data_IF_191133659661
#
_entry.id   IF_191133659661
#
_cell.length_a   1.000
_cell.length_b   1.000
_cell.length_c   1.000
_cell.angle_alpha   90.00
_cell.angle_beta   90.00
_cell.angle_gamma   90.00
#
_symmetry.space_group_name_H-M   'P 1'
#
loop_
_entity.id
_entity.type
_entity.pdbx_description
1 polymer ?
#
# COMPACT_ATOMS: atom_id res chain seq x y z
N UNK A 1 -29.35 4.59 -5.78
CA UNK A 1 -31.17 4.60 -5.46
C UNK A 1 -31.49 3.37 -6.37
N UNK A 2 -32.31 2.76 -5.35
CA UNK A 2 -32.35 1.15 -5.42
C UNK A 2 -33.13 0.73 -6.39
N UNK A 3 -32.57 0.16 -7.54
CA UNK A 3 -33.34 -0.67 -8.40
C UNK A 3 -34.46 -1.43 -8.45
N UNK A 4 -35.19 -1.50 -9.37
CA UNK A 4 -36.46 -2.93 -9.02
C UNK A 4 -35.91 -3.64 -8.26
N UNK A 5 -34.72 -4.90 -8.79
CA UNK A 5 -34.42 -5.87 -8.68
C UNK A 5 -33.39 -5.69 -7.38
N UNK A 6 -34.18 -4.79 -6.32
CA UNK A 6 -33.10 -4.76 -5.40
C UNK A 6 -31.81 -4.44 -4.93
N UNK A 7 -30.75 -3.74 -6.07
CA UNK A 7 -29.53 -3.09 -5.70
C UNK A 7 -29.73 -2.43 -5.83
N UNK A 8 -28.47 -1.59 -5.56
CA UNK A 8 -28.28 -0.16 -5.21
C UNK A 8 -27.99 0.30 -6.66
N UNK A 9 -27.84 1.48 -7.38
CA UNK A 9 -27.43 2.09 -8.31
C UNK A 9 -27.09 3.28 -8.36
N UNK A 10 -25.95 3.74 -8.70
CA UNK A 10 -25.71 5.12 -8.66
C UNK A 10 -26.22 5.63 -9.79
N UNK A 11 -26.50 6.75 -9.94
CA UNK A 11 -27.47 8.03 -10.80
C UNK A 11 -26.63 8.95 -10.98
N UNK A 12 -25.99 9.38 -12.07
CA UNK A 12 -25.86 10.92 -12.26
C UNK A 12 -27.49 11.10 -13.18
N UNK A 13 -27.99 12.38 -12.37
CA UNK A 13 -29.26 12.97 -12.85
C UNK A 13 -29.08 14.38 -13.20
N UNK A 14 -29.32 14.86 -14.46
CA UNK A 14 -29.80 16.73 -14.90
C UNK A 14 -30.80 16.71 -14.94
N UNK A 15 -31.38 17.78 -14.45
CA UNK A 15 -32.90 18.07 -14.57
C UNK A 15 -32.88 19.79 -15.28
N UNK A 16 -33.81 19.57 -15.73
CA UNK A 16 -33.83 21.49 -16.51
C UNK A 16 -35.65 21.67 -16.59
N UNK A 17 -36.06 22.83 -15.92
CA UNK A 17 -37.18 23.39 -16.09
C UNK A 17 -37.49 23.52 -17.45
N UNK A 18 -38.85 23.63 -17.75
CA UNK A 18 -39.25 24.04 -19.50
C UNK A 18 -40.32 25.24 -18.73
N UNK A 19 -40.43 26.15 -19.27
CA UNK A 19 -40.90 27.43 -18.51
C UNK A 19 -42.45 27.20 -19.83
N UNK A 20 -43.69 27.81 -19.36
CA UNK A 20 -44.78 28.42 -20.21
C UNK A 20 -44.27 29.83 -20.40
N UNK A 21 -45.04 30.38 -21.27
CA UNK A 21 -45.31 31.74 -21.72
C UNK A 21 -45.01 32.80 -21.03
N UNK A 22 -45.84 32.49 -20.12
CA UNK A 22 -46.03 32.98 -18.66
C UNK A 22 -44.57 33.35 -17.51
N UNK A 23 -43.50 32.34 -18.16
CA UNK A 23 -42.19 32.33 -17.46
C UNK A 23 -42.45 31.34 -16.26
N UNK A 24 -43.73 30.90 -15.78
CA UNK A 24 -44.17 29.34 -15.13
C UNK A 24 -43.36 28.16 -15.37
N UNK A 25 -43.21 27.13 -14.42
CA UNK A 25 -43.15 26.30 -14.62
C UNK A 25 -44.04 24.96 -15.19
N UNK A 26 -43.97 24.50 -16.97
CA UNK A 26 -44.59 23.94 -17.58
C UNK A 26 -44.26 22.30 -16.74
N UNK A 27 -42.72 21.91 -17.11
CA UNK A 27 -42.46 20.90 -17.06
C UNK A 27 -41.11 20.52 -16.49
N UNK A 28 -40.58 19.86 -15.57
CA UNK A 28 -38.95 19.19 -15.46
C UNK A 28 -38.85 18.57 -16.49
N UNK A 29 -38.04 18.39 -17.15
CA UNK A 29 -36.83 17.51 -18.07
C UNK A 29 -36.27 16.46 -17.21
N UNK A 30 -35.91 15.90 -17.23
CA UNK A 30 -34.95 14.47 -15.87
C UNK A 30 -34.24 13.81 -17.11
N UNK A 31 -33.06 14.06 -17.30
CA UNK A 31 -32.18 12.99 -18.10
C UNK A 31 -31.33 12.33 -16.65
N UNK A 32 -31.85 10.71 -16.30
CA UNK A 32 -30.86 9.94 -15.19
C UNK A 32 -30.22 8.88 -16.23
N UNK A 33 -28.15 8.57 -15.47
CA UNK A 33 -27.89 7.75 -16.55
C UNK A 33 -27.42 7.12 -15.19
N UNK A 34 -27.16 5.66 -15.64
CA UNK A 34 -26.90 4.78 -14.39
C UNK A 34 -25.39 4.96 -14.47
N UNK A 35 -24.63 5.17 -13.46
CA UNK A 35 -23.28 5.46 -13.58
C UNK A 35 -22.28 4.24 -12.51
N UNK A 36 -22.91 3.42 -12.07
CA UNK A 36 -22.51 2.19 -11.62
C UNK A 36 -21.32 1.79 -11.81
N UNK A 37 -21.20 1.34 -12.94
CA UNK A 37 -20.07 0.67 -13.40
C UNK A 37 -18.95 1.53 -13.26
N UNK A 38 -18.84 2.98 -13.88
CA UNK A 38 -17.89 4.46 -13.98
C UNK A 38 -17.38 4.14 -12.02
N UNK A 39 -18.57 4.45 -11.69
CA UNK A 39 -18.12 4.27 -10.17
C UNK A 39 -17.61 3.03 -9.73
N UNK A 40 -17.82 1.80 -9.92
CA UNK A 40 -16.99 0.44 -9.56
C UNK A 40 -15.42 0.74 -10.12
N UNK A 41 -14.97 1.31 -11.36
CA UNK A 41 -14.19 1.59 -12.23
C UNK A 41 -13.57 2.07 -11.29
N UNK A 42 -14.41 3.39 -10.87
CA UNK A 42 -13.31 4.27 -10.01
C UNK A 42 -12.38 3.85 -8.94
N UNK A 43 -13.39 3.18 -8.14
CA UNK A 43 -13.03 2.42 -7.14
C UNK A 43 -11.89 1.27 -7.00
N UNK A 44 -11.77 0.45 -7.65
CA UNK A 44 -10.95 -0.27 -7.98
C UNK A 44 -9.87 0.23 -8.23
N UNK A 45 -9.80 1.48 -9.52
CA UNK A 45 -8.57 1.85 -9.19
C UNK A 45 -7.89 2.97 -7.85
N UNK A 46 -8.38 3.26 -7.75
CA UNK A 46 -8.16 3.92 -6.32
C UNK A 46 -7.64 3.05 -5.33
N UNK A 47 -8.11 1.73 -5.23
CA UNK A 47 -7.86 0.58 -4.74
C UNK A 47 -6.15 -0.06 -5.25
N UNK A 48 -6.43 0.04 -6.17
CA UNK A 48 -5.31 -0.18 -6.95
C UNK A 48 -4.14 1.08 -6.80
N UNK A 49 -4.05 2.04 -6.68
CA UNK A 49 -3.10 2.94 -6.74
C UNK A 49 -2.50 2.97 -5.31
N UNK A 50 -3.57 3.05 -4.14
CA UNK A 50 -2.90 2.99 -2.92
C UNK A 50 -2.10 1.77 -2.81
N UNK A 51 -2.38 0.65 -3.05
CA UNK A 51 -1.97 -0.51 -3.32
C UNK A 51 -0.07 -0.44 -3.76
N UNK A 52 -0.25 0.12 -4.80
CA UNK A 52 1.22 0.60 -5.78
C UNK A 52 1.42 1.34 -4.96
N UNK A 53 1.12 2.30 -4.01
CA UNK A 53 2.11 2.91 -3.63
C UNK A 53 2.59 3.02 -2.27
N UNK A 54 2.04 1.94 -1.52
CA UNK A 54 2.21 1.27 -0.21
C UNK A 54 3.49 -0.21 -0.45
N UNK A 55 3.47 -0.26 -1.88
CA UNK A 55 4.33 -1.19 -2.12
C UNK A 55 5.56 -0.70 -2.38
N UNK A 56 5.60 0.46 -3.29
CA UNK A 56 6.83 1.20 -3.61
C UNK A 56 7.54 2.31 -2.47
N UNK A 57 6.55 1.86 -1.65
CA UNK A 57 7.42 2.61 0.22
C UNK A 57 8.17 1.22 0.23
N UNK A 58 7.55 0.07 0.42
CA UNK A 58 8.28 -0.74 0.89
C UNK A 58 9.35 -1.28 0.58
N UNK A 59 9.27 -1.15 -0.56
CA UNK A 59 10.82 -1.56 -1.72
C UNK A 59 11.83 -1.04 -1.32
N UNK A 60 11.54 0.26 -0.70
CA UNK A 60 12.49 1.72 -0.82
C UNK A 60 12.85 1.66 0.48
N UNK A 61 12.11 1.02 1.29
CA UNK A 61 12.59 0.89 2.63
C UNK A 61 13.35 -0.47 2.71
N UNK A 62 12.86 -1.85 2.16
CA UNK A 62 13.96 -2.78 2.09
C UNK A 62 14.70 -2.44 1.84
N UNK A 63 15.49 -1.32 0.58
CA UNK A 63 16.72 -1.49 -0.29
C UNK A 63 17.31 -0.84 1.28
N UNK A 64 16.86 0.33 1.43
CA UNK A 64 17.58 1.28 2.43
C UNK A 64 18.08 0.26 3.80
N UNK A 65 17.21 -0.87 3.78
CA UNK A 65 17.93 -1.68 5.24
C UNK A 65 18.41 -2.44 4.78
N UNK A 66 18.62 -2.79 3.50
CA UNK A 66 19.94 -3.63 2.61
C UNK A 66 21.21 -2.81 3.00
N UNK A 67 21.20 -1.96 2.46
CA UNK A 67 22.29 -0.91 2.16
C UNK A 67 22.89 -0.52 3.61
N UNK A 68 22.00 -0.68 4.68
CA UNK A 68 22.34 -0.08 6.02
C UNK A 68 23.46 -1.42 6.64
N UNK A 69 22.86 -2.58 6.30
CA UNK A 69 23.58 -4.30 6.64
C UNK A 69 24.55 -4.16 5.62
N UNK A 70 24.51 -3.97 4.76
CA UNK A 70 25.57 -4.46 3.74
C UNK A 70 27.14 -3.08 4.43
N UNK A 71 26.76 -2.14 5.02
CA UNK A 71 27.63 -1.43 5.45
C UNK A 71 28.02 -1.68 6.48
N UNK A 72 27.07 -2.25 7.59
CA UNK A 72 27.52 -3.20 9.15
C UNK A 72 28.35 -4.15 8.52
N UNK A 73 28.24 -4.91 7.80
CA UNK A 73 28.72 -6.33 7.43
C UNK A 73 30.49 -5.61 6.94
N UNK A 74 30.36 -4.52 6.26
CA UNK A 74 31.80 -4.40 5.68
C UNK A 74 32.54 -3.93 7.38
N UNK A 75 32.31 -3.43 7.45
CA UNK A 75 32.78 -2.76 9.14
C UNK A 75 33.39 -3.53 9.88
N UNK A 76 32.02 -4.94 10.47
CA UNK A 76 32.32 -6.21 10.97
C UNK A 76 33.39 -6.98 10.34
N UNK A 77 33.61 -6.96 9.10
CA UNK A 77 34.53 -7.89 7.96
C UNK A 77 35.81 -6.78 8.23
N UNK A 78 36.07 -5.65 8.01
CA UNK A 78 37.09 -4.91 8.52
C UNK A 78 37.61 -5.04 9.81
N UNK A 79 36.91 -4.86 10.96
CA UNK A 79 37.09 -4.94 12.26
C UNK A 79 37.69 -7.11 12.58
N UNK A 80 37.48 -8.08 11.88
CA UNK A 80 38.14 -9.22 12.07
C UNK A 80 39.47 -9.31 11.35
N UNK A 81 39.36 -8.61 10.36
CA UNK A 81 40.94 -8.51 9.30
C UNK A 81 41.87 -7.72 10.40
N UNK A 82 41.59 -6.70 11.08
CA UNK A 82 42.54 -5.80 11.94
C UNK A 82 42.25 -6.50 13.18
N UNK A 83 41.85 -7.43 14.16
CA UNK A 83 41.92 -8.10 15.19
C UNK A 83 42.92 -8.93 15.01
N UNK A 84 43.43 -9.51 14.02
CA UNK A 84 44.51 -10.83 13.80
C UNK A 84 43.56 -12.20 14.14
N UNK A 85 44.15 -13.19 13.68
CA UNK A 85 43.88 -14.87 14.01
C UNK A 85 43.52 -14.40 15.64
N UNK A 86 42.11 -15.13 16.09
CA UNK A 86 41.61 -15.03 16.95
C UNK A 86 42.10 -16.51 17.62
N UNK A 87 42.78 -15.97 19.42
CA UNK A 87 43.68 -16.87 19.96
C UNK A 87 42.28 -17.76 20.19
N UNK A 88 43.16 -19.36 19.99
CA UNK A 88 42.21 -20.05 20.25
C UNK A 88 41.86 -20.58 21.54
N UNK A 89 39.82 -20.25 21.20
CA UNK A 89 39.48 -20.09 22.82
C UNK A 89 39.60 -21.59 23.08
N UNK A 90 40.47 -21.53 24.26
CA UNK A 90 40.42 -22.69 25.36
C UNK A 90 39.02 -23.31 25.54
N UNK A 91 38.65 -24.85 24.54
CA UNK A 91 37.46 -25.39 24.91
C UNK A 91 37.14 -25.77 26.18
N UNK A 92 36.68 -24.83 27.33
CA UNK A 92 35.90 -25.49 28.11
C UNK A 92 35.28 -26.36 27.94
N UNK A 93 35.18 -27.51 28.82
CA UNK A 93 34.30 -28.07 28.88
C UNK A 93 33.24 -27.89 29.43
N UNK A 94 32.40 -28.20 29.13
CA UNK A 94 30.69 -27.86 29.53
C UNK A 94 30.14 -28.56 31.03
N UNK A 95 30.97 -29.82 31.07
CA UNK A 95 30.75 -31.09 32.21
C UNK A 95 31.64 -30.30 33.16
N UNK A 96 33.07 -29.83 33.11
CA UNK A 96 33.73 -30.23 34.07
C UNK A 96 34.12 -28.43 34.62
N UNK A 97 33.73 -27.72 33.64
CA UNK A 97 34.36 -26.28 33.95
C UNK A 97 35.87 -25.92 34.12
N UNK A 98 36.74 -26.94 33.43
CA UNK A 98 37.90 -26.95 33.33
C UNK A 98 39.13 -26.71 32.36
N UNK A 99 39.49 -26.17 31.81
CA UNK A 99 40.32 -25.72 30.58
C UNK A 99 40.99 -26.81 30.32
N UNK A 100 40.60 -27.84 29.21
CA UNK A 100 41.55 -29.03 28.61
C UNK A 100 42.93 -28.40 28.47
N UNK A 101 43.53 -29.34 29.18
CA UNK A 101 45.05 -29.24 29.00
C UNK A 101 45.53 -29.26 27.41
#
# INVERSE_FOLDING_TARGET
>A
MRHREGHWIWLESKARAVLNADGQVRYLVLVARNISERKQLESELAKAQRADSVSQIATKVSAQFNDQLATLLGHLNMARRLAGPQPRRRAYDRTTGKPRA
#
